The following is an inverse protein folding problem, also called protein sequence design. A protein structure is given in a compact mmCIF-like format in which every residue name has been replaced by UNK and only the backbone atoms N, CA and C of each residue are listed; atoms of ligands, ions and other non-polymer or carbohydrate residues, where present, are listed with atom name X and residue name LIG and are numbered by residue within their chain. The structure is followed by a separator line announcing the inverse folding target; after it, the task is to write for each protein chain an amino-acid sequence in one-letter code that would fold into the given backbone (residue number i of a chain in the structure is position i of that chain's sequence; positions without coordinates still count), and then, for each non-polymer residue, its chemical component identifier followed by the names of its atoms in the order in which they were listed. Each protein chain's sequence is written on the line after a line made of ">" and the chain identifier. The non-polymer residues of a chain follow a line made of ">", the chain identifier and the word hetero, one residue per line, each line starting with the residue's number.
data_IF_735263133843
#
_entry.id   IF_735263133843
#
_cell.length_a   1.000
_cell.length_b   1.000
_cell.length_c   1.000
_cell.angle_alpha   90.00
_cell.angle_beta   90.00
_cell.angle_gamma   90.00
#
_symmetry.space_group_name_H-M   'P 1'
#
loop_
_entity.id
_entity.type
_entity.pdbx_description
1 polymer ?
#
# COMPACT_ATOMS: atom_id res chain seq x y z
N UNK A 1 2.70 62.59 23.95
CA UNK A 1 2.57 61.81 23.84
C UNK A 1 2.24 60.30 24.26
N UNK A 2 0.76 60.45 24.49
CA UNK A 2 0.05 59.25 24.95
C UNK A 2 -1.34 58.76 24.84
N UNK A 3 -1.60 58.98 23.60
CA UNK A 3 -3.09 59.14 22.99
C UNK A 3 -3.18 58.24 21.93
N UNK A 4 -2.08 58.06 20.90
CA UNK A 4 -1.66 57.24 20.28
C UNK A 4 -1.61 55.71 20.36
N UNK A 5 -0.91 55.27 21.62
CA UNK A 5 -1.31 53.77 21.97
C UNK A 5 -2.49 53.24 22.41
N UNK A 6 -3.47 54.04 22.36
CA UNK A 6 -4.58 53.36 23.06
C UNK A 6 -5.55 52.55 21.81
N UNK A 7 -5.67 53.33 20.70
CA UNK A 7 -6.31 53.04 19.56
C UNK A 7 -5.98 51.71 19.29
N UNK A 8 -4.45 51.09 19.10
CA UNK A 8 -3.65 49.88 18.53
C UNK A 8 -4.05 48.72 19.46
N UNK A 9 -4.58 48.92 20.53
CA UNK A 9 -4.93 47.84 21.03
C UNK A 9 -6.43 47.36 21.32
N UNK A 10 -7.48 48.50 21.04
CA UNK A 10 -8.63 47.93 20.49
C UNK A 10 -9.13 47.28 19.15
N UNK A 11 -8.50 47.68 18.23
CA UNK A 11 -8.54 46.79 17.39
C UNK A 11 -7.84 45.55 16.68
N UNK A 12 -7.27 44.74 17.84
CA UNK A 12 -6.96 43.27 17.67
C UNK A 12 -7.33 42.49 18.41
N UNK A 13 -8.62 42.90 19.00
CA UNK A 13 -9.96 42.28 20.13
C UNK A 13 -10.93 42.27 19.04
N UNK A 14 -11.05 43.20 18.11
CA UNK A 14 -12.26 42.88 17.37
C UNK A 14 -12.38 41.49 16.29
N UNK A 15 -11.15 41.25 16.01
CA UNK A 15 -10.75 39.81 14.79
C UNK A 15 -11.24 38.33 15.56
N UNK A 16 -11.91 38.00 17.19
CA UNK A 16 -11.87 36.97 17.11
C UNK A 16 -13.20 36.25 17.34
N UNK A 17 -14.04 37.32 16.93
CA UNK A 17 -15.95 36.90 16.90
C UNK A 17 -16.80 37.12 15.30
N UNK A 18 -16.59 36.86 14.52
CA UNK A 18 -17.08 36.60 12.96
C UNK A 18 -16.33 35.25 12.14
N UNK A 19 -17.36 33.92 12.56
CA UNK A 19 -16.40 32.85 11.64
C UNK A 19 -17.40 31.86 12.38
N UNK A 20 -17.93 31.38 13.24
CA UNK A 20 -18.55 29.93 13.55
C UNK A 20 -20.02 30.01 13.47
N UNK A 21 -20.61 30.68 12.50
CA UNK A 21 -21.55 30.10 11.79
C UNK A 21 -21.92 28.96 10.30
N UNK A 22 -21.70 28.11 10.65
CA UNK A 22 -22.34 27.32 9.49
C UNK A 22 -21.66 25.66 9.29
N UNK A 23 -21.21 24.96 10.35
CA UNK A 23 -20.67 24.27 10.28
C UNK A 23 -21.56 22.88 11.11
N UNK A 24 -22.84 22.88 11.35
CA UNK A 24 -23.48 22.09 11.92
C UNK A 24 -24.58 21.28 10.49
N UNK A 25 -24.30 21.37 9.12
CA UNK A 25 -24.52 20.52 8.11
C UNK A 25 -24.03 19.63 7.54
N UNK A 26 -22.92 19.84 7.74
CA UNK A 26 -21.81 18.49 7.50
C UNK A 26 -21.40 17.25 8.56
N UNK A 27 -22.66 16.74 9.31
CA UNK A 27 -22.82 15.69 9.85
C UNK A 27 -23.33 14.69 9.07
N UNK A 28 -22.60 13.74 7.98
CA UNK A 28 -23.68 12.72 7.62
C UNK A 28 -23.26 12.47 6.49
N UNK A 29 -21.74 11.58 6.60
CA UNK A 29 -21.35 10.29 5.60
C UNK A 29 -19.61 10.60 5.80
N UNK A 30 -19.34 9.53 7.16
CA UNK A 30 -18.26 8.21 6.59
C UNK A 30 -16.58 9.40 7.06
N UNK A 31 -16.47 8.73 8.22
CA UNK A 31 -14.87 8.07 8.00
C UNK A 31 -14.80 8.01 9.97
N UNK A 32 -14.85 6.66 10.15
CA UNK A 32 -14.37 5.55 11.41
C UNK A 32 -12.95 6.60 11.34
N UNK A 33 -12.62 7.30 12.56
CA UNK A 33 -11.51 7.79 12.61
C UNK A 33 -9.99 7.06 12.62
N UNK A 34 -9.90 6.83 11.23
CA UNK A 34 -8.71 5.91 10.91
C UNK A 34 -7.17 7.03 11.59
N UNK A 35 -6.79 6.13 12.51
CA UNK A 35 -5.35 6.27 13.33
C UNK A 35 -4.76 7.07 12.14
N UNK A 36 -3.46 7.97 12.54
CA UNK A 36 -2.85 8.15 11.47
C UNK A 36 -2.09 7.26 10.73
N UNK A 37 -2.06 6.92 9.26
CA UNK A 37 -1.64 6.10 8.96
C UNK A 37 -0.27 5.94 8.58
N UNK A 38 0.80 5.50 9.90
CA UNK A 38 2.00 5.16 9.47
C UNK A 38 2.90 4.55 8.16
N UNK A 39 3.55 5.34 7.26
CA UNK A 39 4.13 5.16 6.30
C UNK A 39 4.36 3.26 6.31
N UNK A 40 5.36 2.85 7.06
CA UNK A 40 5.82 1.71 7.55
C UNK A 40 4.73 0.62 7.12
N UNK A 41 3.04 1.09 8.60
CA UNK A 41 1.95 0.21 8.50
C UNK A 41 1.38 -0.41 7.13
N UNK A 42 1.06 1.09 6.77
CA UNK A 42 0.92 1.19 5.30
C UNK A 42 1.61 -0.22 4.03
N UNK A 43 2.81 -0.15 4.03
CA UNK A 43 3.57 -0.74 2.81
C UNK A 43 3.36 -2.63 3.57
N UNK A 44 3.35 -2.09 4.94
CA UNK A 44 3.92 -3.55 5.61
C UNK A 44 2.40 -4.10 5.01
N UNK A 45 1.39 -3.65 5.61
CA UNK A 45 -0.12 -3.93 5.59
C UNK A 45 -0.63 -4.40 3.84
N UNK A 46 -0.13 -3.99 2.62
CA UNK A 46 -0.30 -4.20 1.55
C UNK A 46 0.79 -5.06 0.82
N UNK A 47 2.05 -5.11 1.67
CA UNK A 47 2.65 -6.41 1.19
C UNK A 47 2.20 -7.69 1.70
N UNK A 48 1.57 -7.88 2.56
CA UNK A 48 0.82 -8.89 3.06
C UNK A 48 -0.29 -9.03 2.73
N UNK A 49 -1.29 -8.64 2.21
CA UNK A 49 -2.37 -8.68 0.94
C UNK A 49 -2.29 -9.08 -0.20
N UNK A 50 -0.68 -8.36 -0.75
CA UNK A 50 -0.17 -9.21 -1.66
C UNK A 50 0.24 -10.78 -1.56
N UNK A 51 0.82 -11.04 -0.28
CA UNK A 51 1.04 -12.18 -0.19
C UNK A 51 -0.23 -13.53 0.18
N UNK A 52 -1.32 -12.83 0.28
CA UNK A 52 -2.38 -13.68 0.81
C UNK A 52 -3.40 -13.68 -0.34
N UNK A 53 -2.84 -12.85 -1.40
CA UNK A 53 -3.69 -12.49 -2.70
C UNK A 53 -2.74 -13.50 -3.59
N UNK A 54 -1.50 -13.98 -3.27
CA UNK A 54 -0.32 -15.07 -4.33
C UNK A 54 -0.80 -16.12 -3.48
N UNK A 55 -1.43 -16.67 -2.35
CA UNK A 55 -1.69 -17.87 -1.85
C UNK A 55 -3.06 -18.34 -2.65
N UNK A 56 -3.33 -16.84 -2.53
CA UNK A 56 -5.20 -17.64 -2.81
C UNK A 56 -5.35 -17.83 -4.28
N UNK A 57 -4.43 -17.03 -5.19
CA UNK A 57 -4.32 -17.55 -6.81
C UNK A 57 -3.84 -19.06 -6.89
N UNK A 58 -2.24 -18.84 -6.25
CA UNK A 58 -1.55 -20.56 -6.25
C UNK A 58 -2.86 -22.08 -5.73
N UNK A 59 -3.76 -21.40 -4.72
CA UNK A 59 -4.82 -22.04 -4.32
C UNK A 59 -5.54 -22.52 -5.84
N UNK A 60 -6.54 -21.98 -6.30
CA UNK A 60 -7.17 -21.63 -7.17
C UNK A 60 -6.36 -22.08 -8.53
N UNK A 61 -5.06 -22.17 -8.67
CA UNK A 61 -4.03 -22.88 -9.81
C UNK A 61 -4.41 -24.22 -9.31
N UNK A 62 -4.44 -25.10 -7.94
CA UNK A 62 -4.27 -25.88 -7.54
C UNK A 62 -5.87 -27.04 -7.62
N UNK A 63 -6.73 -26.34 -7.85
CA UNK A 63 -8.62 -26.31 -8.15
C UNK A 63 -8.79 -26.11 -9.39
N UNK A 64 -8.68 -25.21 -10.29
CA UNK A 64 -9.05 -25.58 -11.61
C UNK A 64 -7.57 -25.94 -12.41
N UNK A 65 -7.08 -25.59 -12.13
CA UNK A 65 -5.56 -26.33 -13.17
C UNK A 65 -5.40 -25.18 -14.25
N UNK A 66 -5.67 -24.09 -14.19
CA UNK A 66 -5.54 -22.92 -14.71
C UNK A 66 -3.95 -21.67 -14.48
N UNK A 67 -3.39 -22.16 -15.42
CA UNK A 67 -1.96 -21.35 -15.74
C UNK A 67 -2.05 -19.86 -15.34
N UNK A 68 -3.18 -19.35 -15.63
CA UNK A 68 -3.17 -18.22 -15.75
C UNK A 68 -3.89 -17.51 -14.00
N UNK A 69 -4.31 -18.73 -12.89
CA UNK A 69 -3.97 -18.66 -11.89
C UNK A 69 -2.82 -18.40 -11.24
N UNK A 70 -1.39 -19.25 -11.54
CA UNK A 70 -0.69 -19.36 -11.42
C UNK A 70 0.55 -18.41 -11.67
N UNK A 71 0.05 -17.63 -12.56
CA UNK A 71 0.34 -16.62 -13.40
C UNK A 71 0.66 -15.50 -12.53
N UNK A 72 -1.17 -14.86 -11.83
CA UNK A 72 -1.30 -14.21 -10.91
C UNK A 72 -0.84 -14.15 -9.72
N UNK A 73 -0.87 -15.54 -9.23
CA UNK A 73 0.10 -15.85 -7.75
C UNK A 73 1.35 -15.59 -8.11
N UNK A 74 1.91 -15.81 -8.77
CA UNK A 74 3.82 -15.53 -9.03
C UNK A 74 3.97 -14.00 -8.95
N UNK A 75 3.04 -13.15 -10.12
CA UNK A 75 3.43 -11.72 -9.98
C UNK A 75 2.78 -10.70 -8.17
N UNK A 76 1.48 -11.35 -8.04
CA UNK A 76 1.23 -10.77 -6.42
C UNK A 76 2.69 -11.24 -5.58
N UNK A 77 2.92 -12.26 -5.73
CA UNK A 77 4.35 -12.56 -4.80
C UNK A 77 5.38 -12.05 -5.05
N UNK A 78 5.68 -11.78 -6.18
CA UNK A 78 6.90 -10.37 -6.77
C UNK A 78 6.64 -9.11 -6.41
N UNK A 79 5.39 -8.69 -6.08
CA UNK A 79 5.17 -7.76 -5.83
C UNK A 79 4.98 -7.28 -4.62
N UNK A 80 4.54 -8.27 -3.38
CA UNK A 80 4.72 -8.20 -2.46
C UNK A 80 6.17 -8.25 -1.90
N UNK A 81 7.44 -8.84 -2.10
CA UNK A 81 8.25 -8.48 -2.03
C UNK A 81 8.88 -7.45 -2.90
N UNK A 82 8.22 -7.10 -3.53
CA UNK A 82 8.85 -5.37 -4.30
C UNK A 82 8.32 -4.34 -3.24
N UNK A 83 7.08 -4.51 -2.96
CA UNK A 83 6.17 -3.40 -1.82
C UNK A 83 7.29 -3.36 -0.26
N UNK A 84 7.05 -4.85 -0.13
CA UNK A 84 8.01 -5.02 1.52
C UNK A 84 8.92 -4.00 1.06
N UNK A 85 9.85 -3.84 0.27
CA UNK A 85 11.40 -3.25 0.39
C UNK A 85 11.28 -1.99 0.39
N UNK A 86 10.18 -1.35 0.74
CA UNK A 86 9.49 0.38 0.22
C UNK A 86 9.88 0.52 1.73
N UNK A 87 9.24 -0.48 2.78
CA UNK A 87 9.29 -0.22 4.31
C UNK A 87 11.00 0.79 4.91
N UNK A 88 12.09 0.75 4.19
CA UNK A 88 13.44 1.11 4.02
C UNK A 88 12.84 2.68 3.67
N UNK A 89 12.24 2.77 2.83
CA UNK A 89 11.89 4.31 2.61
C UNK A 89 10.89 5.48 3.57
N UNK A 90 10.31 4.34 4.65
CA UNK A 90 9.71 4.77 6.04
C UNK A 90 10.30 5.82 6.88
N UNK A 91 10.60 6.95 7.83
CA UNK A 91 10.36 7.26 8.33
C UNK A 91 10.75 6.87 9.62
N UNK A 92 8.98 6.32 9.56
CA UNK A 92 8.33 6.13 10.93
C UNK A 92 8.72 4.30 11.61
N UNK A 93 9.78 3.55 10.83
CA UNK A 93 10.39 2.35 10.87
C UNK A 93 10.09 2.04 12.90
N UNK A 94 10.23 0.68 12.50
CA UNK A 94 10.12 0.15 14.18
C UNK A 94 10.59 -1.20 14.64
N UNK A 95 10.85 -1.77 16.04
CA UNK A 95 11.38 -3.07 15.93
C UNK A 95 10.50 -3.75 15.66
N UNK A 96 9.10 -3.70 15.75
CA UNK A 96 8.14 -4.40 15.42
C UNK A 96 7.84 -4.51 13.57
N UNK A 97 8.23 -3.48 13.17
CA UNK A 97 8.22 -3.69 11.29
C UNK A 97 9.58 -4.29 10.71
N UNK A 98 10.71 -4.39 11.89
CA UNK A 98 11.78 -5.52 10.93
C UNK A 98 10.97 -6.83 11.79
N UNK A 99 11.00 -7.18 12.39
CA UNK A 99 10.35 -8.36 12.63
C UNK A 99 9.13 -8.86 11.36
N UNK A 100 8.23 -7.93 10.85
CA UNK A 100 7.29 -8.07 10.18
C UNK A 100 7.43 -8.81 9.06
N UNK A 101 8.88 -8.19 8.24
CA UNK A 101 9.65 -7.76 7.08
C UNK A 101 10.52 -9.13 7.30
N UNK A 102 10.83 -9.41 8.11
CA UNK A 102 11.65 -10.70 8.11
C UNK A 102 10.51 -11.72 7.71
N UNK A 103 9.24 -11.64 8.52
CA UNK A 103 8.49 -12.81 8.57
C UNK A 103 7.96 -13.12 7.15
N UNK A 104 7.28 -11.77 6.79
CA UNK A 104 6.89 -12.12 5.36
C UNK A 104 8.03 -12.35 4.46
N UNK A 105 9.21 -12.10 4.58
CA UNK A 105 10.65 -12.53 3.64
C UNK A 105 10.53 -14.13 3.57
N UNK A 106 10.64 -14.44 4.94
CA UNK A 106 10.50 -16.08 5.09
C UNK A 106 9.56 -16.85 4.39
N UNK A 107 8.22 -16.23 4.44
CA UNK A 107 7.05 -16.60 4.03
C UNK A 107 6.91 -16.63 2.26
N UNK A 108 7.61 -15.49 1.64
CA UNK A 108 7.47 -15.34 0.25
C UNK A 108 8.32 -16.02 -0.61
N UNK A 109 9.65 -16.23 0.35
CA UNK A 109 10.71 -17.42 -0.28
C UNK A 109 10.08 -19.01 -0.43
N UNK A 110 9.42 -19.23 0.83
CA UNK A 110 8.64 -20.45 0.90
C UNK A 110 7.73 -20.08 -0.08
N UNK A 111 6.85 -19.60 -0.53
CA UNK A 111 5.78 -19.41 -1.34
C UNK A 111 6.29 -19.82 -2.80
N UNK A 112 7.66 -18.11 -3.24
CA UNK A 112 8.04 -18.35 -4.40
C UNK A 112 8.40 -19.76 -4.99
N UNK A 113 9.10 -20.36 -4.17
CA UNK A 113 9.85 -21.94 -4.15
C UNK A 113 8.92 -22.80 -4.77
N UNK A 114 7.46 -22.53 -4.24
CA UNK A 114 5.92 -23.59 -5.03
C UNK A 114 5.81 -23.39 -6.04
N UNK A 115 5.10 -21.69 -5.95
CA UNK A 115 5.18 -21.41 -7.39
C UNK A 115 6.09 -21.65 -8.29
N UNK A 116 7.14 -21.27 -8.19
CA UNK A 116 8.22 -21.59 -9.32
C UNK A 116 8.35 -23.13 -9.82
N UNK A 117 8.16 -24.21 -8.45
CA UNK A 117 8.29 -25.83 -9.05
C UNK A 117 7.01 -26.11 -9.95
N UNK A 118 5.60 -25.17 -10.21
CA UNK A 118 4.68 -25.36 -10.84
C UNK A 118 4.71 -24.59 -12.35
N UNK A 119 5.43 -23.44 -12.62
CA UNK A 119 5.37 -23.16 -13.68
C UNK A 119 5.97 -23.67 -14.93
N UNK A 120 5.48 -23.66 -16.23
CA UNK A 120 6.13 -24.63 -17.43
C UNK A 120 6.94 -24.46 -17.54
N UNK A 121 7.53 -23.00 -17.55
CA UNK A 121 8.89 -22.27 -17.92
C UNK A 121 9.82 -21.62 -16.57
N UNK A 122 11.12 -21.99 -16.80
CA UNK A 122 11.72 -21.46 -15.77
C UNK A 122 12.59 -19.93 -15.54
N UNK A 123 11.82 -20.04 -17.27
CA UNK A 123 12.76 -18.33 -17.92
C UNK A 123 11.51 -17.41 -17.67
N UNK A 124 11.38 -16.30 -16.90
CA UNK A 124 11.23 -14.96 -16.50
C UNK A 124 11.30 -14.32 -18.04
N UNK A 125 11.73 -14.19 -18.41
CA UNK A 125 12.24 -13.46 -19.67
C UNK A 125 11.41 -13.21 -20.84
N UNK A 126 10.81 -15.28 -21.57
CA UNK A 126 10.34 -15.38 -22.23
C UNK A 126 8.88 -15.15 -21.75
N UNK A 127 8.32 -15.01 -20.33
CA UNK A 127 6.57 -14.79 -20.02
C UNK A 127 6.78 -13.70 -20.61
N UNK A 128 6.99 -12.65 -20.04
CA UNK A 128 6.89 -11.68 -20.36
C UNK A 128 6.32 -10.87 -21.69
N UNK A 129 7.09 -11.96 -22.90
CA UNK A 129 6.97 -11.74 -23.81
C UNK A 129 5.39 -12.61 -24.44
N UNK A 130 4.62 -13.26 -23.67
CA UNK A 130 3.98 -14.19 -24.08
C UNK A 130 2.63 -13.59 -23.52
N UNK A 131 2.68 -13.10 -22.47
CA UNK A 131 1.42 -12.81 -21.39
C UNK A 131 1.28 -10.85 -21.49
N UNK A 132 2.42 -10.30 -22.22
CA UNK A 132 2.57 -9.07 -22.48
C UNK A 132 1.27 -8.20 -22.85
N UNK A 133 0.77 -8.90 -23.95
CA UNK A 133 -0.36 -8.55 -24.46
C UNK A 133 -1.93 -8.48 -23.72
N UNK A 134 -1.64 -9.35 -22.71
CA UNK A 134 -2.94 -9.65 -21.91
C UNK A 134 -2.51 -8.62 -20.59
N UNK A 135 -1.67 -8.43 -20.31
CA UNK A 135 -1.17 -7.34 -19.12
C UNK A 135 -0.75 -5.93 -19.36
N UNK A 136 -1.03 -5.23 -20.75
CA UNK A 136 -0.49 -4.37 -21.52
C UNK A 136 -1.29 -2.95 -20.77
N UNK A 137 -2.84 -3.39 -20.68
CA UNK A 137 -3.59 -2.17 -19.94
C UNK A 137 -3.21 -2.07 -18.36
N UNK A 138 -2.63 -3.45 -17.70
CA UNK A 138 -1.83 -3.21 -16.16
C UNK A 138 -0.28 -2.69 -16.41
N UNK A 139 0.24 -2.69 -17.09
CA UNK A 139 1.54 -2.00 -16.88
C UNK A 139 2.02 -1.31 -18.32
N UNK A 140 1.71 -0.38 -18.61
CA UNK A 140 2.37 0.40 -19.74
C UNK A 140 3.57 1.22 -19.21
N UNK A 141 4.56 0.67 -19.80
CA UNK A 141 6.25 0.81 -20.11
C UNK A 141 6.67 0.29 -18.75
N UNK A 142 6.79 -0.89 -18.88
CA UNK A 142 8.18 -1.38 -18.26
C UNK A 142 9.24 -1.39 -19.24
N UNK A 143 10.24 -0.50 -19.00
CA UNK A 143 11.69 -0.42 -19.82
C UNK A 143 12.43 -0.73 -18.78
#
# INVERSE_FOLDING_TARGET
>A
MQRGLLLFFLSGILLICSGCSNFDNIIGFAKEQAAPTNCASVVIERAFKLHEDAKSGLALFFDERSDNQLYQAFYAASDSVHESRKVKNCWDRRVSHYYAMQNLQEMNTSLARIIRRNMPDDDQGEMISVYRDQYEWVMPNIR
#
